data_IF_224009414492
#
_entry.id   IF_224009414492
#
_cell.length_a   1.000
_cell.length_b   1.000
_cell.length_c   1.000
_cell.angle_alpha   90.00
_cell.angle_beta   90.00
_cell.angle_gamma   90.00
#
_symmetry.space_group_name_H-M   'P 1'
#
loop_
_entity.id
_entity.type
_entity.pdbx_description
1 polymer ?
#
# COMPACT_ATOMS: atom_id res chain seq x y z
N UNK A 1 -5.07 15.65 -23.86
CA UNK A 1 -6.20 15.14 -24.79
C UNK A 1 -6.32 13.55 -23.89
N UNK A 2 -6.94 13.91 -22.59
CA UNK A 2 -7.07 12.68 -21.44
C UNK A 2 -8.53 12.73 -20.69
N UNK A 3 -9.59 12.60 -21.76
CA UNK A 3 -10.76 13.20 -21.04
C UNK A 3 -11.75 11.91 -21.19
N UNK A 4 -10.87 10.86 -21.36
CA UNK A 4 -11.41 10.13 -22.51
C UNK A 4 -12.36 8.84 -21.56
N UNK A 5 -12.41 9.09 -20.08
CA UNK A 5 -14.00 8.01 -19.16
C UNK A 5 -14.05 8.66 -18.24
N UNK A 6 -14.13 9.63 -17.85
CA UNK A 6 -14.58 10.08 -16.27
C UNK A 6 -15.92 9.41 -16.41
N UNK A 7 -16.89 8.09 -16.56
CA UNK A 7 -18.06 7.83 -15.90
C UNK A 7 -17.34 7.35 -14.55
N UNK A 8 -18.10 7.84 -14.05
CA UNK A 8 -18.56 7.90 -12.43
C UNK A 8 -19.28 6.61 -12.33
N UNK A 9 -18.95 6.07 -11.02
CA UNK A 9 -20.17 4.65 -10.81
C UNK A 9 -20.78 4.91 -11.15
N UNK A 10 -21.83 6.08 -10.73
CA UNK A 10 -23.23 6.28 -11.00
C UNK A 10 -23.38 6.27 -12.09
N UNK A 11 -22.99 6.75 -13.43
CA UNK A 11 -22.91 6.20 -14.58
C UNK A 11 -23.24 5.14 -14.87
N UNK A 12 -22.21 4.40 -14.59
CA UNK A 12 -21.55 2.88 -14.89
C UNK A 12 -22.96 1.74 -14.22
N UNK A 13 -23.67 2.41 -12.69
CA UNK A 13 -24.79 1.83 -12.25
C UNK A 13 -25.91 2.41 -12.85
N UNK A 14 -26.35 3.19 -13.09
CA UNK A 14 -27.17 3.66 -14.25
C UNK A 14 -27.64 2.92 -16.12
N UNK A 15 -26.76 2.79 -16.27
CA UNK A 15 -25.85 1.82 -17.61
C UNK A 15 -26.41 0.24 -17.11
N UNK A 16 -26.31 -0.03 -15.85
CA UNK A 16 -26.64 -1.13 -15.26
C UNK A 16 -28.69 -1.06 -14.98
N UNK A 17 -29.10 -0.48 -14.74
CA UNK A 17 -30.62 -0.03 -14.52
C UNK A 17 -30.96 -0.08 -15.94
N UNK A 18 -30.66 0.82 -16.75
CA UNK A 18 -31.27 0.99 -18.41
C UNK A 18 -30.95 -0.58 -18.34
N UNK A 19 -30.17 -1.63 -18.43
CA UNK A 19 -30.18 -2.47 -19.35
C UNK A 19 -30.89 -4.06 -18.56
N UNK A 20 -31.05 -3.59 -16.95
CA UNK A 20 -32.09 -3.68 -16.74
C UNK A 20 -34.01 -3.60 -17.12
N UNK A 21 -33.95 -2.38 -17.32
CA UNK A 21 -34.99 -1.88 -17.84
C UNK A 21 -35.57 -2.70 -19.08
N UNK A 22 -34.89 -2.76 -19.73
CA UNK A 22 -34.79 -3.39 -21.42
C UNK A 22 -35.07 -4.49 -21.16
N UNK A 23 -34.45 -5.36 -20.59
CA UNK A 23 -34.96 -7.03 -20.44
C UNK A 23 -36.09 -7.31 -20.04
N UNK A 24 -36.60 -6.11 -18.87
CA UNK A 24 -37.47 -6.55 -18.40
C UNK A 24 -38.61 -6.21 -19.44
N UNK A 25 -38.66 -5.21 -20.10
CA UNK A 25 -39.80 -4.45 -21.32
C UNK A 25 -39.34 -5.78 -22.29
N UNK A 26 -38.70 -6.49 -23.05
CA UNK A 26 -38.40 -7.52 -23.80
C UNK A 26 -38.98 -8.36 -23.37
N UNK A 27 -38.85 -9.33 -22.10
CA UNK A 27 -39.72 -10.13 -21.39
C UNK A 27 -41.40 -9.94 -21.38
N UNK A 28 -41.69 -9.34 -20.63
CA UNK A 28 -42.75 -8.71 -20.88
C UNK A 28 -43.52 -8.62 -22.34
N UNK A 29 -42.88 -7.97 -23.75
CA UNK A 29 -43.50 -8.31 -24.95
C UNK A 29 -43.40 -9.29 -25.15
N UNK A 30 -42.23 -10.25 -24.99
CA UNK A 30 -42.30 -11.54 -25.18
C UNK A 30 -43.84 -12.24 -24.45
N UNK A 31 -43.83 -12.26 -23.71
CA UNK A 31 -44.78 -12.84 -22.78
C UNK A 31 -46.28 -12.62 -23.28
N UNK A 32 -46.64 -11.38 -23.63
CA UNK A 32 -47.92 -11.34 -24.08
C UNK A 32 -47.65 -11.40 -25.47
N UNK A 33 -47.19 -10.85 -26.36
CA UNK A 33 -46.65 -12.03 -27.84
C UNK A 33 -47.37 -13.13 -27.52
N UNK A 34 -46.40 -14.46 -26.70
CA UNK A 34 -47.21 -15.33 -26.69
C UNK A 34 -48.37 -16.00 -26.25
N UNK A 35 -49.13 -15.40 -25.17
CA UNK A 35 -50.05 -15.18 -24.82
C UNK A 35 -51.29 -14.61 -25.86
N UNK A 36 -51.26 -13.54 -26.85
CA UNK A 36 -51.92 -13.18 -27.92
C UNK A 36 -52.61 -14.05 -28.57
N UNK A 37 -53.92 -14.44 -28.50
CA UNK A 37 -54.58 -15.07 -29.60
C UNK A 37 -55.15 -14.56 -31.13
N UNK A 38 -54.99 -13.22 -31.07
CA UNK A 38 -54.80 -12.45 -32.44
C UNK A 38 -53.66 -12.45 -32.89
N UNK A 39 -53.35 -12.35 -33.86
CA UNK A 39 -52.46 -12.85 -34.86
C UNK A 39 -51.81 -11.59 -35.26
N UNK A 40 -52.57 -10.17 -35.46
CA UNK A 40 -52.18 -8.78 -35.47
C UNK A 40 -51.28 -8.49 -34.24
N UNK A 41 -51.95 -8.28 -33.13
CA UNK A 41 -51.79 -7.84 -31.52
C UNK A 41 -50.39 -8.70 -31.50
N UNK A 42 -50.34 -10.21 -31.96
CA UNK A 42 -48.90 -11.16 -31.90
C UNK A 42 -47.89 -10.75 -32.39
N UNK A 43 -47.90 -9.91 -33.49
CA UNK A 43 -46.96 -9.43 -34.73
C UNK A 43 -46.46 -8.14 -34.29
N UNK A 44 -47.55 -7.72 -33.93
CA UNK A 44 -47.17 -5.93 -33.15
C UNK A 44 -46.15 -6.43 -31.85
N UNK A 45 -46.38 -6.99 -30.96
CA UNK A 45 -46.15 -7.54 -29.67
C UNK A 45 -44.49 -7.83 -29.80
N UNK A 46 -44.18 -8.86 -30.63
CA UNK A 46 -43.27 -9.42 -31.40
C UNK A 46 -42.42 -8.26 -32.16
N UNK A 47 -42.59 -7.13 -32.83
CA UNK A 47 -41.78 -6.22 -33.08
C UNK A 47 -41.53 -5.66 -31.89
N UNK A 48 -42.15 -5.10 -31.12
CA UNK A 48 -41.78 -4.37 -29.66
C UNK A 48 -40.89 -4.49 -28.98
N UNK A 49 -40.95 -6.30 -28.67
CA UNK A 49 -40.20 -7.35 -28.44
C UNK A 49 -38.42 -7.40 -29.12
N UNK A 50 -38.60 -7.34 -30.26
CA UNK A 50 -37.24 -7.09 -31.29
C UNK A 50 -36.52 -5.63 -30.86
N UNK A 51 -37.21 -4.86 -31.00
CA UNK A 51 -36.81 -3.34 -30.65
C UNK A 51 -36.00 -3.30 -29.69
N UNK A 52 -36.62 -3.68 -28.37
CA UNK A 52 -36.63 -3.80 -26.90
C UNK A 52 -35.08 -5.33 -26.61
N UNK A 53 -35.09 -6.10 -27.53
CA UNK A 53 -33.95 -6.67 -27.34
C UNK A 53 -32.74 -6.11 -27.76
N UNK A 54 -33.41 -5.50 -29.02
CA UNK A 54 -31.63 -4.80 -29.69
C UNK A 54 -31.37 -3.66 -28.70
N UNK A 55 -32.05 -2.88 -27.82
CA UNK A 55 -31.65 -1.53 -27.12
C UNK A 55 -30.85 -2.32 -25.95
N UNK A 56 -30.96 -3.32 -25.63
CA UNK A 56 -30.55 -4.63 -24.20
C UNK A 56 -29.23 -4.62 -24.82
N UNK A 57 -29.35 -5.36 -26.00
CA UNK A 57 -27.67 -5.78 -26.38
C UNK A 57 -27.01 -4.56 -26.49
N UNK A 58 -27.45 -3.47 -26.99
CA UNK A 58 -26.18 -2.84 -27.57
C UNK A 58 -25.76 -1.67 -26.05
N UNK A 59 -26.92 -1.60 -25.08
CA UNK A 59 -26.27 -1.81 -23.50
C UNK A 59 -25.43 -2.30 -23.09
N UNK A 60 -25.43 -4.45 -23.10
CA UNK A 60 -24.41 -4.85 -22.61
C UNK A 60 -23.18 -4.80 -23.76
N UNK A 61 -23.21 -4.31 -24.66
CA UNK A 61 -21.90 -4.25 -25.78
C UNK A 61 -21.43 -3.34 -25.45
N UNK A 62 -21.97 -2.02 -24.54
CA UNK A 62 -21.28 -0.74 -23.94
C UNK A 62 -20.69 -1.17 -22.71
N UNK A 63 -21.30 -1.85 -22.11
CA UNK A 63 -20.70 -2.37 -20.44
C UNK A 63 -19.93 -3.71 -21.02
N UNK A 64 -19.62 -4.00 -21.91
CA UNK A 64 -18.55 -5.39 -22.28
C UNK A 64 -17.47 -4.44 -22.90
N UNK A 65 -17.81 -3.26 -23.06
CA UNK A 65 -16.39 -2.24 -24.20
C UNK A 65 -15.68 -1.44 -22.54
N UNK A 66 -16.89 -1.20 -21.60
CA UNK A 66 -16.26 -0.34 -20.66
C UNK A 66 -15.05 -1.31 -19.82
N UNK A 67 -16.14 -2.44 -19.16
CA UNK A 67 -14.83 -3.62 -18.92
C UNK A 67 -13.64 -3.60 -19.15
N UNK A 68 -13.55 -3.90 -20.46
CA UNK A 68 -12.53 -3.77 -21.41
C UNK A 68 -11.37 -2.72 -20.98
N UNK A 69 -11.67 -1.27 -21.76
CA UNK A 69 -11.36 -0.12 -21.09
C UNK A 69 -10.44 -0.02 -20.17
N UNK A 70 -11.37 -0.16 -18.87
CA UNK A 70 -10.94 0.01 -17.44
C UNK A 70 -9.82 -1.14 -17.21
N UNK A 71 -10.14 -2.18 -17.75
CA UNK A 71 -8.94 -3.47 -17.44
C UNK A 71 -7.47 -2.46 -18.19
N UNK A 72 -7.75 -2.57 -19.22
CA UNK A 72 -6.74 -1.80 -20.52
C UNK A 72 -6.15 -0.51 -19.52
N UNK A 73 -6.57 0.23 -19.24
CA UNK A 73 -6.57 1.42 -18.03
C UNK A 73 -5.51 1.29 -16.79
N UNK A 74 -6.01 -0.21 -16.41
CA UNK A 74 -5.36 -0.37 -15.03
C UNK A 74 -3.98 -1.16 -15.41
N UNK A 75 -3.92 -2.06 -16.54
CA UNK A 75 -2.99 -2.38 -17.07
C UNK A 75 -1.87 -1.54 -17.34
N UNK A 76 -2.30 -0.40 -18.19
CA UNK A 76 -1.57 0.73 -18.63
C UNK A 76 -0.63 1.44 -17.45
N UNK A 77 -1.58 1.54 -16.72
CA UNK A 77 -1.39 2.48 -15.32
C UNK A 77 0.10 1.39 -14.53
N UNK A 78 -0.31 0.18 -14.54
CA UNK A 78 0.83 -0.87 -13.82
C UNK A 78 1.71 -0.91 -14.75
N UNK A 79 1.93 -0.60 -16.14
CA UNK A 79 3.50 -0.31 -16.49
C UNK A 79 3.87 0.64 -17.17
N UNK A 80 3.19 1.99 -16.74
CA UNK A 80 3.63 3.05 -16.94
C UNK A 80 4.82 3.37 -15.56
N UNK A 81 6.36 3.19 -16.22
CA UNK A 81 7.41 3.45 -15.33
C UNK A 81 6.95 4.91 -14.54
N UNK A 82 7.08 4.97 -13.39
CA UNK A 82 7.19 5.93 -12.69
C UNK A 82 7.81 6.91 -12.29
N UNK A 83 8.18 7.88 -12.93
CA UNK A 83 9.69 8.75 -12.75
C UNK A 83 10.15 8.43 -11.78
N UNK A 84 11.73 8.32 -11.77
CA UNK A 84 12.53 7.77 -11.05
C UNK A 84 12.82 9.48 -9.57
N UNK A 85 12.00 9.20 -8.58
CA UNK A 85 12.37 10.18 -7.85
C UNK A 85 13.58 11.10 -7.74
N UNK A 86 13.35 12.06 -7.55
CA UNK A 86 14.52 13.02 -7.82
C UNK A 86 15.98 12.99 -6.47
N UNK A 87 16.91 13.62 -6.13
CA UNK A 87 17.80 13.04 -5.20
C UNK A 87 17.41 13.66 -3.69
N UNK A 88 16.53 14.49 -3.66
CA UNK A 88 16.12 15.45 -2.34
C UNK A 88 14.98 14.33 -2.11
N UNK A 89 14.12 13.75 -2.43
CA UNK A 89 13.01 13.02 -2.38
C UNK A 89 14.09 11.49 -1.86
N UNK A 90 15.04 10.91 -2.44
CA UNK A 90 15.58 9.62 -2.09
C UNK A 90 16.26 9.93 -0.87
N UNK A 91 16.85 11.07 -0.77
CA UNK A 91 17.28 12.04 0.40
C UNK A 91 16.38 12.11 1.77
N UNK A 92 15.44 12.37 1.40
CA UNK A 92 14.14 12.69 3.02
C UNK A 92 13.67 11.59 3.14
N UNK A 93 13.57 10.66 1.99
CA UNK A 93 13.43 8.80 2.52
C UNK A 93 14.13 8.36 3.42
N UNK A 94 15.63 8.21 2.99
CA UNK A 94 16.69 7.61 3.34
C UNK A 94 16.71 8.10 5.37
N UNK A 95 16.02 9.39 5.62
CA UNK A 95 16.67 10.14 6.72
C UNK A 95 15.36 9.40 7.42
N UNK A 96 13.70 9.64 7.04
CA UNK A 96 12.74 8.72 7.62
C UNK A 96 12.64 7.67 7.87
N UNK A 97 13.47 6.78 7.40
CA UNK A 97 13.97 5.22 7.27
C UNK A 97 14.79 5.42 8.27
N UNK A 98 15.92 5.95 8.01
CA UNK A 98 16.38 5.81 9.63
C UNK A 98 16.23 5.89 10.99
N UNK A 99 15.64 7.01 11.23
CA UNK A 99 14.69 7.72 12.28
C UNK A 99 13.84 6.66 12.71
N UNK A 100 13.27 5.62 11.79
CA UNK A 100 12.12 4.73 12.29
C UNK A 100 13.11 3.65 12.77
N UNK A 101 14.02 3.09 12.14
CA UNK A 101 14.94 2.10 12.66
C UNK A 101 15.52 2.26 13.85
N UNK A 102 15.84 3.57 13.74
CA UNK A 102 16.80 4.01 15.33
C UNK A 102 15.42 3.69 16.70
N UNK A 103 14.87 4.20 16.24
CA UNK A 103 13.68 4.26 17.35
C UNK A 103 13.49 2.54 17.39
N UNK A 104 13.11 2.09 16.48
CA UNK A 104 12.86 0.70 17.04
C UNK A 104 13.69 -0.54 17.27
N UNK A 105 15.15 -0.14 16.86
CA UNK A 105 16.67 -0.79 17.35
C UNK A 105 16.86 -0.04 18.94
N UNK A 106 16.48 1.04 19.59
CA UNK A 106 16.29 1.64 20.94
C UNK A 106 15.31 0.84 21.60
N UNK A 107 13.91 0.31 21.35
CA UNK A 107 13.05 -0.26 21.70
C UNK A 107 13.20 -1.68 22.05
N UNK A 108 14.36 -1.95 21.60
CA UNK A 108 14.59 -3.70 20.88
C UNK A 108 15.96 -3.80 21.89
N UNK A 109 16.40 -2.50 22.44
CA UNK A 109 17.62 -2.25 23.50
C UNK A 109 17.51 -2.91 24.38
N UNK A 110 16.31 -2.67 24.85
CA UNK A 110 15.66 -2.96 26.45
C UNK A 110 16.04 -1.99 27.47
N UNK A 111 16.24 -0.63 27.47
CA UNK A 111 16.48 0.06 28.17
C UNK A 111 15.99 -0.09 29.87
N UNK A 112 16.69 0.22 30.97
CA UNK A 112 15.88 -0.57 32.05
C UNK A 112 14.48 0.62 32.13
N UNK A 113 13.81 -0.19 32.51
CA UNK A 113 12.63 0.19 33.34
C UNK A 113 13.35 1.27 34.58
N UNK A 114 12.89 2.39 34.10
CA UNK A 114 13.26 3.35 35.62
C UNK A 114 12.08 3.61 36.15
N UNK A 115 11.75 2.63 36.64
CA UNK A 115 10.53 2.58 37.52
C UNK A 115 11.45 2.53 38.80
N UNK A 116 10.75 3.87 40.22
CA UNK A 116 11.46 4.27 41.31
C UNK A 116 11.19 3.05 42.16
N UNK A 117 11.49 1.88 42.30
CA UNK A 117 11.73 1.44 43.66
C UNK A 117 13.21 -0.15 42.91
N UNK A 118 13.88 0.99 43.86
CA UNK A 118 15.45 0.31 44.79
C UNK A 118 15.96 -1.00 44.05
N UNK A 119 16.69 -0.62 42.84
CA UNK A 119 17.49 -1.17 42.35
C UNK A 119 18.92 -0.55 42.62
N UNK A 120 20.21 -1.19 42.61
CA UNK A 120 21.07 -0.44 43.25
C UNK A 120 21.70 0.19 41.75
N UNK A 121 21.93 1.77 42.41
CA UNK A 121 22.46 2.89 41.28
C UNK A 121 23.03 2.17 40.37
N UNK A 122 24.38 0.82 41.06
CA UNK A 122 25.45 0.36 39.71
C UNK A 122 24.96 -0.51 38.63
N UNK A 123 23.79 -1.09 38.90
CA UNK A 123 23.21 -2.18 38.32
C UNK A 123 22.27 -1.36 36.99
N UNK A 124 21.87 -0.13 37.27
CA UNK A 124 21.45 0.22 36.12
C UNK A 124 21.92 1.16 35.02
N UNK A 125 23.04 1.32 35.86
CA UNK A 125 24.39 2.14 35.08
C UNK A 125 25.13 1.06 34.12
N UNK A 126 24.86 -0.28 34.21
CA UNK A 126 25.72 -1.40 33.87
C UNK A 126 24.64 -1.86 32.47
N UNK A 127 23.48 -1.64 33.05
CA UNK A 127 22.28 -2.15 32.07
C UNK A 127 22.17 -0.86 30.82
N UNK A 128 22.33 0.11 31.34
CA UNK A 128 22.23 1.41 30.51
C UNK A 128 23.51 1.50 29.40
N UNK A 129 24.39 0.68 29.72
CA UNK A 129 25.55 0.86 29.22
C UNK A 129 25.68 -0.37 28.16
N UNK A 130 25.07 -1.83 28.41
CA UNK A 130 24.99 -2.59 27.67
C UNK A 130 23.95 -1.96 26.41
N UNK A 131 22.63 -1.40 27.05
CA UNK A 131 21.68 -1.32 25.85
C UNK A 131 22.21 0.39 25.00
N UNK A 132 23.01 0.97 25.54
CA UNK A 132 24.03 1.62 24.75
C UNK A 132 24.65 0.87 23.61
N UNK A 133 25.35 -0.21 24.36
CA UNK A 133 26.31 -1.25 23.18
C UNK A 133 25.84 -1.69 22.37
N UNK A 134 24.62 -2.76 22.71
CA UNK A 134 23.91 -3.41 21.44
C UNK A 134 22.88 -2.65 20.30
N UNK A 135 22.21 -0.88 20.92
CA UNK A 135 22.02 -0.28 20.42
C UNK A 135 23.21 0.32 19.11
N UNK A 136 24.04 0.54 19.60
CA UNK A 136 25.51 1.12 18.78
C UNK A 136 25.69 0.10 17.76
N UNK A 137 25.53 -1.24 17.74
CA UNK A 137 25.85 -2.36 16.25
C UNK A 137 24.82 -2.77 15.77
N UNK A 138 23.61 -2.22 16.35
CA UNK A 138 22.03 -2.47 15.33
C UNK A 138 22.14 -1.04 14.42
N UNK A 139 22.62 0.00 14.75
CA UNK A 139 22.73 1.12 13.93
C UNK A 139 23.99 0.87 12.79
N UNK A 140 24.72 0.37 12.71
CA UNK A 140 25.98 -0.31 12.05
C UNK A 140 25.10 -1.08 11.01
N UNK A 141 23.76 -1.85 11.14
CA UNK A 141 23.49 -2.98 10.44
C UNK A 141 22.18 -2.07 9.87
N UNK A 142 21.65 -0.79 10.18
CA UNK A 142 20.93 0.19 9.83
C UNK A 142 20.94 0.64 8.71
N UNK A 143 22.44 1.29 8.70
CA UNK A 143 22.92 1.78 7.85
C UNK A 143 23.82 1.06 6.36
N UNK A 144 23.72 -0.23 7.01
CA UNK A 144 24.29 -1.47 5.85
C UNK A 144 22.61 -1.38 4.98
N UNK A 145 21.64 -1.89 5.70
CA UNK A 145 20.22 -1.73 5.42
C UNK A 145 19.82 -0.93 4.69
N UNK A 146 19.92 0.54 5.07
CA UNK A 146 19.41 1.46 4.18
C UNK A 146 20.09 1.61 2.63
N UNK A 147 21.54 1.43 2.86
CA UNK A 147 22.58 1.22 1.58
C UNK A 147 22.14 0.43 0.66
N UNK A 148 21.71 -1.09 1.25
CA UNK A 148 20.98 -1.69 0.29
C UNK A 148 20.42 -1.74 -0.43
N UNK A 149 19.07 -0.86 0.89
CA UNK A 149 17.73 -0.51 -0.23
C UNK A 149 17.82 0.32 -0.52
N UNK A 150 18.70 1.37 -0.79
CA UNK A 150 18.48 2.71 -1.74
C UNK A 150 19.37 1.85 -3.10
N UNK A 151 19.71 0.83 -3.22
CA UNK A 151 20.35 0.50 -4.55
C UNK A 151 18.96 -0.48 -5.46
N UNK A 152 18.04 -0.75 -4.73
CA UNK A 152 16.91 -1.01 -5.37
C UNK A 152 16.13 -0.11 -6.49
N UNK A 153 15.57 -0.74 -7.24
CA UNK A 153 14.81 0.07 -8.48
C UNK A 153 13.73 0.87 -8.08
N UNK A 154 13.47 -0.14 -6.73
CA UNK A 154 12.04 0.31 -6.61
C UNK A 154 11.71 1.46 -4.83
N UNK A 155 13.32 1.66 -4.87
CA UNK A 155 13.15 2.22 -3.60
C UNK A 155 12.30 3.75 -3.19
N UNK A 156 11.77 3.33 -1.56
CA UNK A 156 10.99 4.30 -1.97
C UNK A 156 9.51 4.87 -2.80
N UNK A 157 9.22 2.88 -3.45
CA UNK A 157 8.00 3.21 -4.08
C UNK A 157 6.77 2.88 -3.21
N UNK A 158 7.06 2.11 -2.24
CA UNK A 158 6.03 1.68 -1.06
C UNK A 158 5.86 2.64 -0.02
N UNK A 159 4.67 2.94 0.61
CA UNK A 159 4.69 3.69 1.61
C UNK A 159 5.60 3.53 2.56
N UNK A 160 6.04 4.40 3.50
CA UNK A 160 6.84 4.53 4.61
C UNK A 160 6.73 3.44 5.19
N UNK A 161 5.50 3.32 5.54
CA UNK A 161 4.91 2.38 6.87
C UNK A 161 5.19 0.98 6.49
N UNK A 162 5.22 0.49 5.14
CA UNK A 162 6.22 -0.97 4.49
C UNK A 162 7.19 -0.95 4.18
N UNK A 163 8.09 0.28 3.99
CA UNK A 163 9.58 0.03 3.81
C UNK A 163 9.54 -0.19 5.57
N UNK A 164 9.47 0.34 6.15
CA UNK A 164 10.18 0.32 7.62
C UNK A 164 9.86 -1.18 8.12
N UNK A 165 8.87 -1.40 8.08
CA UNK A 165 7.92 -2.79 8.31
C UNK A 165 9.11 -3.96 7.63
N UNK A 166 9.02 -4.02 6.33
CA UNK A 166 9.59 -4.65 6.15
C UNK A 166 11.59 -5.18 6.19
N UNK A 167 12.04 -4.02 6.27
CA UNK A 167 13.56 -3.79 7.09
C UNK A 167 13.42 -3.68 8.07
N UNK A 168 12.42 -3.77 9.12
CA UNK A 168 12.70 -4.24 10.47
C UNK A 168 12.61 -5.50 10.76
N UNK A 169 11.97 -6.42 10.03
CA UNK A 169 11.84 -7.73 10.28
C UNK A 169 13.03 -8.36 9.36
N UNK A 170 13.49 -7.63 8.32
CA UNK A 170 14.55 -8.31 7.59
C UNK A 170 15.95 -8.23 8.73
N UNK A 171 15.59 -7.22 9.47
CA UNK A 171 16.64 -7.51 10.90
C UNK A 171 16.26 -7.77 12.07
N UNK A 172 14.71 -8.34 12.05
CA UNK A 172 14.84 -9.67 13.60
C UNK A 172 13.88 -8.47 14.56
N UNK A 173 13.90 -7.46 14.36
CA UNK A 173 12.89 -7.05 15.03
C UNK A 173 11.73 -7.09 15.07
N UNK A 174 10.96 -6.57 16.69
CA UNK A 174 9.49 -7.38 16.90
C UNK A 174 8.34 -6.41 16.35
N UNK A 175 7.45 -7.73 15.76
CA UNK A 175 6.75 -7.01 15.08
C UNK A 175 5.47 -6.23 15.40
N UNK A 176 5.45 -6.22 17.07
CA UNK A 176 4.61 -5.76 17.62
C UNK A 176 4.89 -4.14 17.87
N UNK A 177 6.04 -3.85 18.00
CA UNK A 177 7.09 -2.57 17.98
C UNK A 177 7.30 -2.11 16.36
N UNK A 178 7.22 -2.87 16.05
CA UNK A 178 7.20 -2.13 13.97
C UNK A 178 5.67 -1.42 14.24
N UNK A 179 4.42 -2.01 14.73
CA UNK A 179 3.42 -1.46 14.25
C UNK A 179 2.82 -0.10 14.56
N UNK A 180 4.26 0.37 15.90
CA UNK A 180 3.99 1.49 16.68
C UNK A 180 4.98 2.30 16.54
N UNK A 181 5.81 2.45 15.48
CA UNK A 181 7.02 2.90 15.74
C UNK A 181 6.83 4.67 15.60
N UNK A 182 6.20 4.38 15.19
CA UNK A 182 5.88 6.25 14.89
C UNK A 182 6.01 6.79 17.06
N UNK A 183 4.95 6.05 18.12
CA UNK A 183 4.83 6.19 19.25
C UNK A 183 5.99 6.34 20.13
N UNK A 184 7.24 5.22 19.30
CA UNK A 184 8.20 4.67 19.76
C UNK A 184 9.10 6.24 20.70
N UNK A 185 10.49 6.36 21.42
CA UNK A 185 10.83 7.23 21.59
C UNK A 185 12.08 7.40 20.92
N UNK A 186 12.57 8.93 20.63
CA UNK A 186 13.65 8.67 19.90
C UNK A 186 15.33 8.29 21.20
N UNK A 187 16.02 7.78 20.61
CA UNK A 187 16.98 7.25 21.02
C UNK A 187 17.73 8.58 21.53
N UNK A 188 18.70 8.39 23.01
CA UNK A 188 18.87 9.45 24.26
C UNK A 188 21.01 9.98 23.12
N UNK A 189 20.82 11.14 23.43
CA UNK A 189 22.32 11.43 22.89
C UNK A 189 23.57 10.49 23.30
N UNK A 190 23.29 10.31 24.64
CA UNK A 190 24.33 9.47 24.84
C UNK A 190 24.47 8.05 24.11
N UNK A 191 23.27 7.12 23.57
CA UNK A 191 23.58 5.93 23.00
C UNK A 191 24.04 6.11 21.55
N UNK A 192 23.40 7.64 20.96
CA UNK A 192 24.13 7.55 19.34
C UNK A 192 25.60 8.14 19.77
N UNK A 193 26.14 8.72 20.76
CA UNK A 193 27.52 9.15 21.16
C UNK A 193 28.67 7.71 21.46
N UNK A 194 27.56 6.26 21.88
CA UNK A 194 28.43 5.00 22.41
C UNK A 194 28.67 4.99 20.48
N UNK A 195 30.16 4.71 20.63
CA UNK A 195 30.71 4.01 19.39
C UNK A 195 30.85 2.58 19.65
N UNK A 196 30.72 1.37 18.34
CA UNK A 196 31.06 0.04 18.45
C UNK A 196 32.29 -0.13 18.89
N UNK A 197 33.15 -0.35 19.97
CA UNK A 197 34.25 -0.66 20.37
C UNK A 197 34.93 -1.81 19.43
N UNK A 198 35.83 -1.39 18.23
CA UNK A 198 35.45 -2.90 16.84
C UNK A 198 36.73 -2.18 15.93
N UNK A 199 37.50 -1.94 15.85
CA UNK A 199 38.58 -1.74 14.99
C UNK A 199 40.17 -0.46 15.29
N UNK A 200 40.59 -0.87 16.44
CA UNK A 200 41.86 0.18 16.01
C UNK A 200 42.39 -0.38 15.29
N UNK A 201 42.29 0.03 14.17
CA UNK A 201 43.36 0.09 13.07
C UNK A 201 44.71 0.79 13.69
N UNK A 202 44.82 1.32 14.46
CA UNK A 202 46.01 2.41 14.55
C UNK A 202 46.89 1.92 15.71
N UNK A 203 46.87 1.02 16.17
CA UNK A 203 48.13 -0.08 16.58
C UNK A 203 48.99 -1.09 15.52
N UNK A 204 49.12 -0.81 14.67
CA UNK A 204 50.02 -1.38 13.78
C UNK A 204 50.93 -0.71 12.85
N UNK A 205 51.16 0.88 13.27
CA UNK A 205 52.39 1.33 12.57
C UNK A 205 53.30 2.06 13.40
#
# INVERSE_FOLDING_TARGET
>A
MWDALDITDEDAAGLAEIAQHDLALARDFARRALAATDNDEANQLARSYQRAARSYRQTLAVKARLKRDLTAAARTQADTPRSKPGGAAVARRITELRTALMRLAWDEAEPPETDGLGTDAGETAEDFGAACEAFADRRADIEILISRACLKPDFGAAPLDDDVAGLALDMGLAAEAIGRWRELPDPPQAALDTEVDGLDWRSSA
#
